data_IF_402115149460
#
_entry.id   IF_402115149460
#
_cell.length_a   1.000
_cell.length_b   1.000
_cell.length_c   1.000
_cell.angle_alpha   90.00
_cell.angle_beta   90.00
_cell.angle_gamma   90.00
#
_symmetry.space_group_name_H-M   'P 1'
#
loop_
_entity.id
_entity.type
_entity.pdbx_description
1 polymer ?
#
# COMPACT_ATOMS: atom_id res chain seq x y z
N UNK A 1 5.88 4.18 -11.13
CA UNK A 1 6.13 4.66 -9.69
C UNK A 1 5.99 3.66 -8.88
N UNK A 2 6.77 4.19 -7.57
CA UNK A 2 6.39 3.04 -6.43
C UNK A 2 5.71 4.04 -5.51
N UNK A 3 4.80 3.17 -4.53
CA UNK A 3 3.67 3.80 -3.81
C UNK A 3 3.63 3.23 -2.63
N UNK A 4 3.67 3.54 -1.15
CA UNK A 4 3.84 2.79 -0.13
C UNK A 4 2.76 3.77 1.01
N UNK A 5 1.76 3.07 1.13
CA UNK A 5 1.14 3.49 2.42
C UNK A 5 2.11 2.84 3.31
N UNK A 6 2.35 3.73 4.77
CA UNK A 6 2.80 2.77 6.12
C UNK A 6 1.61 3.64 6.87
N UNK A 7 1.17 2.30 7.71
CA UNK A 7 0.46 2.86 8.85
C UNK A 7 1.13 2.93 10.08
N UNK A 8 1.00 4.18 10.69
CA UNK A 8 1.08 4.27 11.97
C UNK A 8 0.24 4.37 13.06
N UNK A 9 0.54 4.79 14.25
CA UNK A 9 -0.19 4.63 15.49
C UNK A 9 -1.51 5.76 15.39
N UNK A 10 -0.57 7.20 14.68
CA UNK A 10 -1.82 8.02 14.64
C UNK A 10 -2.24 8.97 13.01
N UNK A 11 -1.25 7.97 11.89
CA UNK A 11 -0.92 8.76 10.96
C UNK A 11 -0.81 7.50 9.82
N UNK A 12 -0.68 8.06 8.31
CA UNK A 12 -0.56 7.21 7.10
C UNK A 12 1.00 7.73 6.46
N UNK A 13 1.90 7.17 6.52
CA UNK A 13 3.02 7.92 5.87
C UNK A 13 2.70 7.36 4.08
N UNK A 14 2.72 8.18 3.41
CA UNK A 14 2.62 7.84 2.09
C UNK A 14 4.04 8.39 1.52
N UNK A 15 4.62 7.11 0.86
CA UNK A 15 5.70 7.65 0.31
C UNK A 15 5.67 7.03 -1.18
N UNK A 16 6.37 7.80 -2.09
CA UNK A 16 6.35 7.93 -3.51
C UNK A 16 8.02 7.59 -4.01
N UNK A 17 8.16 6.59 -4.93
CA UNK A 17 9.55 6.76 -5.09
C UNK A 17 10.57 6.31 -4.08
N UNK A 18 10.26 5.69 -2.65
CA UNK A 18 10.70 5.74 -1.64
C UNK A 18 11.27 7.01 -0.95
N UNK A 19 10.56 8.04 -1.09
CA UNK A 19 10.95 9.42 -0.31
C UNK A 19 9.25 9.63 0.36
N UNK A 20 9.11 10.48 1.06
CA UNK A 20 7.92 10.73 1.99
C UNK A 20 7.75 12.06 1.35
N UNK A 21 6.32 11.70 0.76
CA UNK A 21 5.88 12.60 0.18
C UNK A 21 4.41 13.22 1.26
N UNK A 22 3.76 12.63 2.04
CA UNK A 22 2.67 13.21 2.79
C UNK A 22 2.74 12.22 3.71
N UNK A 23 2.27 12.89 4.84
CA UNK A 23 1.63 12.11 6.38
C UNK A 23 0.50 12.49 6.61
N UNK A 24 -0.45 11.61 6.68
CA UNK A 24 -2.06 11.91 7.18
C UNK A 24 -2.40 11.49 8.01
N UNK A 25 -2.99 12.12 8.67
CA UNK A 25 -3.40 12.01 9.96
C UNK A 25 -5.08 10.76 9.83
N UNK A 26 -5.04 9.79 10.86
CA UNK A 26 -6.15 9.24 10.66
C UNK A 26 -7.36 9.99 11.01
N UNK A 27 -8.65 10.36 9.94
CA UNK A 27 -10.01 10.90 10.63
C UNK A 27 -11.00 9.59 10.82
N UNK A 28 -10.36 8.61 10.17
CA UNK A 28 -11.49 7.55 11.05
C UNK A 28 -10.93 5.98 11.57
N UNK A 29 -10.99 5.26 12.46
CA UNK A 29 -9.94 4.22 12.94
C UNK A 29 -9.35 3.10 11.96
N UNK A 30 -8.10 3.40 12.21
CA UNK A 30 -7.64 2.80 10.90
C UNK A 30 -7.97 1.47 11.12
N UNK A 31 -8.22 0.54 11.78
CA UNK A 31 -8.87 -0.96 12.04
C UNK A 31 -10.18 -1.02 11.39
N UNK A 32 -10.48 -0.01 10.86
CA UNK A 32 -11.64 -0.09 10.03
C UNK A 32 -11.68 -0.20 8.51
N UNK A 33 -10.50 0.05 8.07
CA UNK A 33 -10.00 -0.29 6.43
C UNK A 33 -9.63 -1.60 6.59
N UNK A 34 -10.32 -2.24 5.71
CA UNK A 34 -10.54 -3.66 5.24
C UNK A 34 -10.15 -3.73 3.62
N UNK A 35 -10.13 -2.47 2.37
CA UNK A 35 -10.08 -2.71 1.29
C UNK A 35 -9.37 -1.39 0.80
N UNK A 36 -8.65 -1.97 -0.66
CA UNK A 36 -7.53 -0.97 -0.98
C UNK A 36 -8.26 -1.05 -2.70
N UNK A 37 -8.69 0.19 -3.02
CA UNK A 37 -8.91 0.36 -4.83
C UNK A 37 -8.12 1.20 -5.58
N UNK A 38 -7.09 0.48 -6.56
CA UNK A 38 -6.74 1.33 -7.91
C UNK A 38 -7.53 2.15 -9.11
N UNK A 39 -7.78 2.70 -8.62
CA UNK A 39 -8.26 3.48 -10.34
C UNK A 39 -7.85 4.95 -11.00
N UNK A 40 -8.17 4.65 -12.40
CA UNK A 40 -7.80 5.55 -13.59
C UNK A 40 -6.59 4.95 -14.40
N UNK A 41 -6.40 5.79 -14.80
CA UNK A 41 -5.41 5.54 -16.19
C UNK A 41 -3.89 4.79 -15.54
N UNK A 42 -3.98 4.16 -14.63
CA UNK A 42 -2.71 3.66 -14.57
C UNK A 42 -2.78 1.70 -14.30
N UNK A 43 -1.57 1.15 -15.21
CA UNK A 43 -1.82 -0.17 -14.86
C UNK A 43 -0.61 -0.46 -13.66
N UNK A 44 -1.09 -1.51 -13.13
CA UNK A 44 -0.52 -2.15 -12.20
C UNK A 44 0.41 -3.34 -12.08
N UNK A 45 1.75 -2.98 -11.81
CA UNK A 45 2.68 -4.30 -11.71
C UNK A 45 2.91 -5.38 -10.99
N UNK A 46 2.64 -4.19 -9.46
CA UNK A 46 2.39 -5.15 -8.40
C UNK A 46 1.88 -4.68 -7.27
N UNK A 47 0.98 -5.40 -6.27
CA UNK A 47 0.94 -4.76 -4.88
C UNK A 47 1.55 -5.92 -3.89
N UNK A 48 1.63 -5.24 -2.47
CA UNK A 48 2.38 -6.12 -1.58
C UNK A 48 1.92 -5.69 -0.44
N UNK A 49 1.56 -6.36 0.38
CA UNK A 49 1.17 -6.06 2.37
C UNK A 49 2.61 -6.77 2.91
N UNK A 50 3.12 -5.88 3.33
CA UNK A 50 4.04 -6.27 4.77
C UNK A 50 4.50 -5.74 5.98
N UNK A 51 4.93 -6.17 6.58
CA UNK A 51 4.90 -5.89 8.34
C UNK A 51 5.90 -5.29 8.07
N UNK A 52 6.53 -4.30 9.05
CA UNK A 52 8.20 -4.10 9.26
C UNK A 52 7.70 -4.06 11.04
N UNK A 53 8.28 -5.31 11.31
CA UNK A 53 8.67 -6.01 12.32
C UNK A 53 10.25 -5.06 12.74
N UNK A 54 10.01 -3.84 13.33
CA UNK A 54 11.04 -3.14 13.95
C UNK A 54 11.63 -4.50 14.61
N UNK A 55 12.82 -4.82 14.16
CA UNK A 55 13.78 -5.51 14.76
C UNK A 55 15.15 -4.59 15.42
N UNK A 56 14.46 -4.08 16.29
CA UNK A 56 15.29 -3.53 17.47
C UNK A 56 16.02 -4.29 18.14
N UNK A 57 18.07 -4.19 17.72
CA UNK A 57 18.75 -5.17 17.79
C UNK A 57 18.39 -5.98 19.11
N UNK A 58 18.64 -7.17 19.19
CA UNK A 58 19.94 -7.81 20.38
C UNK A 58 19.97 -8.98 19.75
N UNK A 59 21.45 -9.05 19.57
CA UNK A 59 22.41 -10.15 20.04
C UNK A 59 22.22 -11.45 19.01
N UNK A 60 23.02 -11.77 18.85
CA UNK A 60 23.76 -13.09 17.81
C UNK A 60 23.80 -14.34 19.07
N UNK A 61 23.14 -15.29 19.19
CA UNK A 61 23.13 -16.20 19.72
C UNK A 61 23.18 -17.14 18.92
N UNK A 62 24.45 -17.70 18.64
CA UNK A 62 24.21 -19.06 17.41
C UNK A 62 23.84 -20.15 18.29
N UNK A 63 22.42 -20.99 17.32
CA UNK A 63 21.95 -21.78 17.52
C UNK A 63 19.92 -21.95 17.67
N UNK A 64 19.24 -21.12 17.16
CA UNK A 64 18.14 -21.22 17.72
C UNK A 64 17.37 -21.16 16.15
N UNK A 65 17.40 -21.63 15.07
CA UNK A 65 16.18 -21.92 14.10
C UNK A 65 15.37 -21.86 14.56
N UNK A 66 14.19 -20.41 14.52
CA UNK A 66 12.87 -20.04 14.98
C UNK A 66 12.21 -19.82 12.65
N UNK A 67 12.05 -21.43 12.87
CA UNK A 67 11.36 -21.47 11.73
C UNK A 67 9.61 -20.25 11.85
N UNK A 68 10.28 -19.27 11.31
CA UNK A 68 8.71 -18.21 10.97
C UNK A 68 8.25 -18.85 9.67
N UNK A 69 7.25 -19.32 9.58
CA UNK A 69 6.57 -20.08 8.14
C UNK A 69 6.72 -18.71 7.52
N UNK A 70 7.88 -18.40 6.71
CA UNK A 70 7.44 -17.69 5.67
C UNK A 70 6.70 -18.09 4.75
N UNK A 71 5.52 -17.59 4.72
CA UNK A 71 4.16 -16.73 4.03
C UNK A 71 4.95 -16.25 3.09
N UNK A 72 5.18 -16.80 1.60
CA UNK A 72 6.28 -16.18 0.45
C UNK A 72 5.08 -15.14 0.32
N UNK A 73 6.16 -13.99 0.31
CA UNK A 73 4.88 -12.68 -0.67
C UNK A 73 4.02 -13.38 -1.69
N UNK A 74 2.69 -13.01 -1.96
CA UNK A 74 1.95 -13.52 -2.73
C UNK A 74 2.52 -12.97 -3.47
N UNK A 75 3.07 -12.88 -4.44
CA UNK A 75 3.24 -12.49 -5.68
C UNK A 75 2.23 -12.76 -6.58
N UNK A 76 0.70 -12.45 -6.49
CA UNK A 76 0.20 -12.89 -7.51
C UNK A 76 0.89 -12.35 -8.76
N UNK A 77 1.52 -13.33 -10.20
CA UNK A 77 2.05 -13.03 -11.68
C UNK A 77 0.69 -12.85 -12.63
N UNK A 78 -0.09 -11.75 -12.05
CA UNK A 78 -0.95 -11.34 -13.58
C UNK A 78 -0.32 -10.67 -14.32
N UNK A 79 -0.24 -11.00 -15.50
CA UNK A 79 0.20 -10.13 -16.47
C UNK A 79 -0.42 -8.95 -16.56
N UNK A 80 -1.74 -8.91 -16.47
CA UNK A 80 -2.35 -7.57 -16.07
C UNK A 80 -3.38 -7.22 -15.12
N UNK A 81 -3.09 -6.70 -14.36
CA UNK A 81 -4.10 -6.05 -12.95
C UNK A 81 -5.10 -5.49 -13.70
N UNK A 82 -6.40 -5.73 -13.77
CA UNK A 82 -7.81 -5.03 -14.57
C UNK A 82 -7.91 -3.72 -13.61
N UNK A 83 -8.22 -2.97 -14.24
CA UNK A 83 -8.49 -1.55 -13.68
C UNK A 83 -9.84 -1.21 -14.08
N UNK A 84 -10.96 -1.10 -13.03
CA UNK A 84 -10.06 -0.50 -11.53
C UNK A 84 -9.96 -1.98 -10.72
N UNK A 85 -8.66 -1.89 -9.85
CA UNK A 85 -8.31 -2.91 -9.24
C UNK A 85 -8.91 -2.55 -7.38
N UNK A 86 -9.22 -3.99 -7.44
CA UNK A 86 -10.02 -3.69 -5.73
C UNK A 86 -9.53 -5.08 -5.48
N UNK A 87 -9.35 -4.81 -4.26
CA UNK A 87 -8.76 -5.77 -3.26
C UNK A 87 -9.21 -5.91 -1.54
N UNK A 88 -8.69 -6.53 -0.83
CA UNK A 88 -9.21 -6.67 0.43
C UNK A 88 -7.95 -6.63 0.90
N UNK A 89 -7.57 -5.78 2.47
CA UNK A 89 -5.90 -6.02 2.77
C UNK A 89 -6.26 -7.00 3.77
N UNK A 90 -5.81 -8.50 3.60
CA UNK A 90 -4.92 -9.55 4.47
C UNK A 90 -4.99 -8.98 5.74
N UNK A 91 -5.87 -9.33 6.82
CA UNK A 91 -5.76 -9.29 8.10
C UNK A 91 -5.85 -7.57 8.64
N UNK A 92 -6.55 -6.51 7.70
CA UNK A 92 -6.69 -5.30 8.07
C UNK A 92 -5.59 -4.31 8.33
N UNK A 93 -5.62 -3.45 8.77
CA UNK A 93 -4.52 -2.18 8.72
C UNK A 93 -4.33 -2.66 10.61
N UNK A 94 -3.15 -2.18 10.81
CA UNK A 94 -2.51 -1.79 12.13
C UNK A 94 -1.07 -1.08 11.85
N UNK A 95 -0.50 -0.78 13.08
CA UNK A 95 0.05 -0.20 13.26
C UNK A 95 2.04 -0.85 12.59
N UNK A 96 2.91 -0.29 11.73
CA UNK A 96 3.87 -1.06 10.98
C UNK A 96 3.43 -1.93 10.03
N UNK A 97 2.35 -2.35 9.31
CA UNK A 97 1.69 -2.53 8.08
C UNK A 97 2.05 -1.53 7.12
N UNK A 98 2.61 -2.15 6.10
CA UNK A 98 3.04 -1.67 4.60
C UNK A 98 2.09 -2.26 3.57
N UNK A 99 1.40 -0.95 2.54
CA UNK A 99 0.87 -1.43 1.42
C UNK A 99 1.74 -0.74 0.29
N UNK A 100 2.33 -1.88 -0.50
CA UNK A 100 3.31 -1.25 -1.50
C UNK A 100 2.64 -1.68 -2.69
N UNK A 101 2.94 -0.80 -3.56
CA UNK A 101 2.20 -0.69 -5.41
C UNK A 101 3.11 -0.13 -6.19
N UNK A 102 3.14 -1.30 -7.18
CA UNK A 102 3.86 -0.48 -8.21
C UNK A 102 3.39 -0.44 -9.48
N UNK A 103 3.57 0.34 -10.48
CA UNK A 103 2.88 0.82 -11.73
C UNK A 103 3.18 1.91 -12.88
N UNK A 104 2.47 1.91 -13.64
CA UNK A 104 2.78 3.21 -14.59
C UNK A 104 1.57 4.00 -14.82
N UNK A 105 1.75 5.40 -15.06
CA UNK A 105 0.61 6.12 -15.64
C UNK A 105 0.49 5.92 -17.24
N UNK A 106 -0.80 5.51 -17.13
CA UNK A 106 -0.79 5.35 -19.06
C UNK A 106 -0.84 6.75 -19.67
N UNK A 107 -0.48 6.90 -21.06
CA UNK A 107 0.03 8.02 -22.11
C UNK A 107 -1.29 8.56 -22.28
N UNK A 108 -2.63 7.53 -22.08
CA UNK A 108 -3.58 8.33 -22.27
C UNK A 108 -4.52 8.89 -21.13
N UNK A 109 -4.09 8.85 -20.33
CA UNK A 109 -4.09 9.80 -18.84
C UNK A 109 -4.40 11.14 -19.35
N UNK A 110 -5.64 12.01 -19.79
CA UNK A 110 -5.78 13.63 -19.65
C UNK A 110 -6.63 13.81 -18.66
N UNK A 111 -5.86 14.55 -18.30
CA UNK A 111 -5.83 15.34 -16.94
C UNK A 111 -6.77 14.61 -15.47
N UNK A 112 -5.71 14.19 -14.48
CA UNK A 112 -5.39 13.96 -13.01
C UNK A 112 -7.29 12.79 -13.44
N UNK A 113 -6.91 11.53 -13.67
CA UNK A 113 -7.54 10.23 -13.63
C UNK A 113 -7.18 9.38 -13.00
N UNK A 114 -5.94 9.25 -12.23
CA UNK A 114 -5.30 8.12 -10.92
C UNK A 114 -5.84 8.66 -10.23
N UNK A 115 -6.40 7.79 -9.45
CA UNK A 115 -6.64 7.60 -7.68
C UNK A 115 -6.55 6.50 -7.14
N UNK A 116 -5.85 6.17 -6.10
CA UNK A 116 -5.78 5.17 -5.10
C UNK A 116 -6.37 5.62 -3.65
N UNK A 117 -7.13 4.76 -3.76
CA UNK A 117 -7.99 4.60 -2.35
C UNK A 117 -8.10 3.79 -1.36
N UNK A 118 -8.16 3.84 -0.01
CA UNK A 118 -8.18 2.73 0.69
C UNK A 118 -9.57 3.42 1.64
N UNK A 119 -10.64 1.91 1.42
CA UNK A 119 -11.48 2.43 1.94
C UNK A 119 -12.58 1.39 3.05
N UNK A 120 -12.87 1.61 3.81
CA UNK A 120 -13.49 0.87 4.70
C UNK A 120 -14.28 0.20 3.95
N UNK A 121 -14.81 -1.28 4.12
CA UNK A 121 -16.08 -1.92 3.34
C UNK A 121 -17.34 -1.80 4.10
N UNK A 122 -17.41 -0.59 4.57
CA UNK A 122 -19.06 0.17 4.75
C UNK A 122 -18.70 1.79 4.81
N UNK A 123 -18.36 2.46 4.16
CA UNK A 123 -18.35 3.54 4.05
C UNK A 123 -16.75 4.79 2.77
N UNK A 124 -17.42 5.51 2.21
CA UNK A 124 -16.59 6.20 0.90
C UNK A 124 -15.51 6.48 1.12
N UNK A 125 -15.17 7.28 2.07
CA UNK A 125 -14.01 7.94 2.56
C UNK A 125 -13.07 7.66 3.64
N UNK A 126 -11.89 7.42 3.32
CA UNK A 126 -10.61 7.79 4.37
C UNK A 126 -9.30 8.04 4.04
N UNK A 127 -8.57 7.43 2.51
CA UNK A 127 -7.62 8.28 2.14
C UNK A 127 -8.10 8.10 0.27
N UNK A 128 -7.35 9.12 -0.05
CA UNK A 128 -7.12 9.00 -1.73
C UNK A 128 -6.16 10.08 -2.31
N UNK A 129 -5.27 8.91 -2.55
CA UNK A 129 -4.13 9.92 -3.15
C UNK A 129 -4.22 9.95 -4.92
N UNK A 130 -3.94 10.98 -5.72
CA UNK A 130 -4.15 11.11 -6.75
C UNK A 130 -2.84 11.52 -7.36
N UNK A 131 -2.37 10.88 -8.06
CA UNK A 131 -1.26 11.17 -8.98
C UNK A 131 -1.67 12.05 -10.27
N UNK A 132 -0.67 13.16 -10.02
CA UNK A 132 -1.03 14.19 -11.41
C UNK A 132 -0.10 13.82 -12.27
N UNK A 133 -0.44 13.76 -13.62
CA UNK A 133 0.97 13.22 -14.69
C UNK A 133 1.61 14.45 -15.29
N UNK A 134 1.79 15.49 -14.19
CA UNK A 134 2.90 16.39 -14.58
C UNK A 134 3.91 16.26 -13.97
N UNK A 135 4.55 15.03 -13.57
CA UNK A 135 6.00 14.64 -13.51
C UNK A 135 6.24 13.12 -13.88
N UNK A 136 7.00 13.42 -15.29
CA UNK A 136 6.97 12.29 -16.10
C UNK A 136 8.34 13.39 -17.11
#
# INVERSE_FOLDING_TARGET
FDLCFLVQSSDFKVMVNGSLFVQYFHRVPFHRVDTISVNGSVQLSYISFQTQTVIHTVQSTPGQMFSTPAIPPMMYPHPAYPMPFITTIPGGLYPSKSIILSGTVLPSAQRCGSCVKLTPSRWPWMVSTCLNTTIA
#
